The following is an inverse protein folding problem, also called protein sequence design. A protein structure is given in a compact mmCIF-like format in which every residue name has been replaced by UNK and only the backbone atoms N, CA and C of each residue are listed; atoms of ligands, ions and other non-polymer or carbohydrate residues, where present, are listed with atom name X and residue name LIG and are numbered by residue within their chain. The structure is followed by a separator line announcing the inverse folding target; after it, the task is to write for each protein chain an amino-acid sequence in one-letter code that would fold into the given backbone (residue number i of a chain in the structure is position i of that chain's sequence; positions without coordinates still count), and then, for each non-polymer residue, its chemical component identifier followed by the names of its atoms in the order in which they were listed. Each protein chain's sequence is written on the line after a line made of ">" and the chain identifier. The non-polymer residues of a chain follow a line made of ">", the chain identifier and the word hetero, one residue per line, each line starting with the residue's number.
data_IF_833693970968
#
_entry.id   IF_833693970968
#
_cell.length_a   1.000
_cell.length_b   1.000
_cell.length_c   1.000
_cell.angle_alpha   90.00
_cell.angle_beta   90.00
_cell.angle_gamma   90.00
#
_symmetry.space_group_name_H-M   'P 1'
#
loop_
_entity.id
_entity.type
_entity.pdbx_description
1 polymer ?
#
# COMPACT_ATOMS: atom_id res chain seq x y z
N UNK A 1 -39.10 -27.14 5.10
CA UNK A 1 -38.72 -25.87 3.68
C UNK A 1 -38.32 -24.54 4.45
N UNK A 2 -38.92 -23.94 5.33
CA UNK A 2 -38.65 -23.57 6.34
C UNK A 2 -37.34 -22.75 6.79
N UNK A 3 -37.03 -23.93 7.62
CA UNK A 3 -35.34 -24.00 8.20
C UNK A 3 -34.59 -24.60 6.62
N UNK A 4 -34.94 -24.86 5.70
CA UNK A 4 -33.63 -24.72 4.65
C UNK A 4 -33.23 -23.45 4.41
N UNK A 5 -34.39 -22.56 4.21
CA UNK A 5 -34.53 -21.33 3.78
C UNK A 5 -33.66 -20.85 4.59
N UNK A 6 -34.09 -20.72 6.16
CA UNK A 6 -33.08 -19.72 6.68
C UNK A 6 -31.83 -20.19 6.91
N UNK A 7 -31.57 -21.61 7.18
CA UNK A 7 -30.00 -21.88 6.49
C UNK A 7 -29.42 -21.13 5.60
N UNK A 8 -30.12 -21.12 4.29
CA UNK A 8 -29.69 -20.81 3.36
C UNK A 8 -29.23 -18.96 3.58
N UNK A 9 -30.23 -18.66 3.82
CA UNK A 9 -30.00 -17.06 4.37
C UNK A 9 -28.78 -16.72 5.27
N UNK A 10 -28.62 -16.93 5.91
CA UNK A 10 -27.69 -17.52 6.97
C UNK A 10 -26.43 -17.20 6.01
N UNK A 11 -26.06 -18.54 5.49
CA UNK A 11 -25.09 -18.83 5.30
C UNK A 11 -24.49 -18.01 3.76
N UNK A 12 -25.20 -17.72 3.07
CA UNK A 12 -25.64 -15.91 1.95
C UNK A 12 -24.89 -15.14 2.68
N UNK A 13 -25.72 -14.87 3.84
CA UNK A 13 -25.19 -13.36 4.52
C UNK A 13 -23.97 -13.85 4.76
N UNK A 14 -23.77 -14.84 5.71
CA UNK A 14 -22.06 -15.12 6.34
C UNK A 14 -21.13 -15.13 5.07
N UNK A 15 -21.19 -15.51 4.19
CA UNK A 15 -20.35 -15.81 2.95
C UNK A 15 -20.18 -14.43 2.09
N UNK A 16 -21.28 -13.41 2.54
CA UNK A 16 -20.92 -11.79 1.91
C UNK A 16 -20.16 -11.12 3.05
N UNK A 17 -20.51 -11.41 3.90
CA UNK A 17 -19.92 -10.77 5.12
C UNK A 17 -17.93 -11.02 5.14
N UNK A 18 -17.94 -12.40 4.78
CA UNK A 18 -16.55 -12.60 5.37
C UNK A 18 -16.26 -12.05 3.35
N UNK A 19 -16.67 -12.12 2.28
CA UNK A 19 -16.22 -11.46 1.09
C UNK A 19 -15.74 -10.24 1.25
N UNK A 20 -16.67 -9.58 2.09
CA UNK A 20 -16.42 -7.94 2.00
C UNK A 20 -15.15 -7.73 3.23
N UNK A 21 -15.19 -8.48 4.03
CA UNK A 21 -14.27 -8.55 5.24
C UNK A 21 -13.24 -8.47 4.42
N UNK A 22 -12.87 -9.36 3.66
CA UNK A 22 -11.18 -9.59 3.15
C UNK A 22 -11.30 -8.67 2.03
N UNK A 23 -11.85 -8.45 1.20
CA UNK A 23 -11.83 -7.44 0.19
C UNK A 23 -11.14 -5.76 0.94
N UNK A 24 -11.98 -5.51 2.22
CA UNK A 24 -12.21 -4.02 2.89
C UNK A 24 -10.07 -4.55 3.55
N UNK A 25 -9.75 -5.24 4.12
CA UNK A 25 -8.41 -5.50 4.26
C UNK A 25 -7.63 -5.70 3.87
N UNK A 26 -7.75 -5.91 2.27
CA UNK A 26 -7.03 -5.96 0.90
C UNK A 26 -6.77 -4.47 0.90
N UNK A 27 -7.99 -3.71 0.63
CA UNK A 27 -7.61 -2.83 0.24
C UNK A 27 -7.28 -1.71 1.46
N UNK A 28 -6.87 -2.08 2.96
CA UNK A 28 -6.78 -1.37 3.82
C UNK A 28 -4.80 -1.49 3.65
N UNK A 29 -4.65 -2.69 3.51
CA UNK A 29 -3.30 -2.91 3.27
C UNK A 29 -2.40 -1.91 2.15
N UNK A 30 -3.05 -2.09 1.34
CA UNK A 30 -2.75 -1.38 -0.07
C UNK A 30 -2.20 0.17 0.17
N UNK A 31 -3.75 0.59 0.80
CA UNK A 31 -3.31 2.15 1.27
C UNK A 31 -2.83 2.32 2.69
N UNK A 32 -2.50 1.75 3.45
CA UNK A 32 -1.34 1.62 4.69
C UNK A 32 0.13 1.42 3.78
N UNK A 33 0.14 0.85 2.85
CA UNK A 33 1.54 0.70 1.92
C UNK A 33 1.59 1.90 1.61
N UNK A 34 1.26 2.47 0.72
CA UNK A 34 0.98 3.48 -0.08
C UNK A 34 1.26 4.51 0.44
N UNK A 35 0.89 4.93 1.99
CA UNK A 35 1.00 5.91 3.19
C UNK A 35 2.71 5.97 3.50
N UNK A 36 3.24 4.30 3.65
CA UNK A 36 4.04 4.50 4.01
C UNK A 36 5.43 4.81 2.83
N UNK A 37 5.17 4.46 1.92
CA UNK A 37 5.69 4.96 0.54
C UNK A 37 5.87 6.16 0.29
N UNK A 38 4.88 6.78 0.71
CA UNK A 38 4.98 8.82 0.85
C UNK A 38 5.63 9.07 1.51
N UNK A 39 5.75 8.76 2.88
CA UNK A 39 6.68 8.88 3.82
C UNK A 39 7.68 8.90 3.36
N UNK A 40 8.20 7.83 2.94
CA UNK A 40 9.33 7.29 2.77
C UNK A 40 10.25 8.43 1.88
N UNK A 41 8.90 8.50 0.34
CA UNK A 41 9.82 9.57 -0.47
C UNK A 41 10.13 10.86 0.67
N UNK A 42 8.86 11.41 1.11
CA UNK A 42 9.19 12.59 1.97
C UNK A 42 10.84 12.82 2.78
N UNK A 43 11.31 11.26 2.95
CA UNK A 43 12.03 11.09 3.77
C UNK A 43 13.81 11.10 2.95
N UNK A 44 13.13 10.76 1.93
CA UNK A 44 14.44 10.66 0.74
C UNK A 44 14.20 12.06 0.38
N UNK A 45 13.61 12.64 -0.33
CA UNK A 45 13.43 14.27 -0.91
C UNK A 45 14.02 15.32 0.24
N UNK A 46 13.82 14.79 1.89
CA UNK A 46 14.79 15.93 2.66
C UNK A 46 16.20 15.64 2.61
N UNK A 47 16.77 14.09 2.43
CA UNK A 47 17.96 13.63 2.35
C UNK A 47 18.31 14.44 1.04
N UNK A 48 18.04 14.07 -0.12
CA UNK A 48 18.37 15.29 -1.18
C UNK A 48 18.78 16.52 -1.13
N UNK A 49 17.85 17.24 -0.84
CA UNK A 49 18.01 18.86 -0.16
C UNK A 49 19.45 18.94 0.60
N UNK A 50 19.18 18.35 2.01
CA UNK A 50 20.68 18.24 2.48
C UNK A 50 21.67 17.48 2.59
N UNK A 51 21.80 17.57 1.16
CA UNK A 51 22.68 16.88 0.62
C UNK A 51 23.52 14.86 1.06
N UNK A 52 22.65 14.69 2.13
CA UNK A 52 22.91 13.33 2.62
C UNK A 52 23.37 12.26 1.38
N UNK A 53 23.57 10.67 1.80
CA UNK A 53 23.34 9.87 1.76
C UNK A 53 22.33 9.43 1.30
N UNK A 54 21.78 8.57 0.32
CA UNK A 54 20.50 8.17 0.39
C UNK A 54 20.41 6.71 0.48
N UNK A 55 19.90 5.69 1.47
CA UNK A 55 20.19 4.36 1.22
C UNK A 55 19.54 4.05 0.60
N UNK A 56 20.10 2.79 0.22
CA UNK A 56 19.63 1.96 -0.99
C UNK A 56 18.26 1.03 -0.69
N UNK A 57 17.89 0.88 0.36
CA UNK A 57 16.63 0.53 1.02
C UNK A 57 16.20 1.19 2.39
N UNK A 58 14.95 1.62 2.40
CA UNK A 58 14.46 2.37 3.59
C UNK A 58 12.62 1.80 3.54
N UNK A 59 12.72 1.45 4.56
CA UNK A 59 11.19 1.01 4.79
C UNK A 59 10.45 -0.27 4.12
N UNK A 60 11.49 -1.17 3.57
CA UNK A 60 11.43 -2.51 2.78
C UNK A 60 11.13 -1.89 1.39
N UNK A 61 11.27 -0.88 1.31
CA UNK A 61 11.54 -0.31 -0.19
C UNK A 61 12.83 -0.12 -0.41
N UNK A 62 13.11 -1.06 -2.23
CA UNK A 62 14.42 -0.26 -2.84
C UNK A 62 14.35 0.87 -3.25
N UNK A 63 15.02 2.07 -3.22
CA UNK A 63 15.19 3.30 -3.41
C UNK A 63 16.14 3.93 -5.11
N UNK A 64 15.57 4.05 -6.00
CA UNK A 64 16.32 4.34 -6.95
C UNK A 64 16.25 5.94 -7.11
N UNK A 65 16.63 6.79 -7.63
CA UNK A 65 16.66 8.59 -7.51
C UNK A 65 17.03 8.57 -8.82
N UNK A 66 16.67 8.82 -9.55
CA UNK A 66 16.49 9.63 -11.14
C UNK A 66 16.22 11.25 -11.01
N UNK A 67 17.62 11.92 -10.93
CA UNK A 67 16.79 13.36 -10.68
C UNK A 67 16.06 14.23 -9.63
N UNK A 68 15.08 14.35 -9.77
CA UNK A 68 13.93 14.68 -9.43
C UNK A 68 12.98 13.76 -8.87
N UNK A 69 13.08 12.95 -9.32
CA UNK A 69 12.42 11.94 -9.20
C UNK A 69 12.53 10.91 -8.14
N UNK A 70 11.81 10.09 -7.39
CA UNK A 70 11.73 9.21 -6.23
C UNK A 70 11.29 7.67 -6.89
N UNK A 71 12.08 6.83 -6.95
CA UNK A 71 11.54 5.69 -7.21
C UNK A 71 11.50 4.44 -5.95
N UNK A 72 10.23 4.00 -5.23
CA UNK A 72 10.35 3.29 -4.43
C UNK A 72 9.53 2.01 -4.92
N UNK A 73 10.54 0.41 -4.85
CA UNK A 73 9.99 -0.79 -5.40
C UNK A 73 9.90 -1.72 -4.62
N UNK A 74 8.90 -2.15 -3.69
CA UNK A 74 8.86 -3.39 -2.90
C UNK A 74 8.01 -4.50 -3.45
N UNK A 75 8.52 -5.44 -4.00
CA UNK A 75 8.39 -6.97 -4.35
C UNK A 75 7.51 -6.91 -6.18
N UNK A 76 5.96 -6.63 -6.23
CA UNK A 76 5.73 -6.63 -7.50
C UNK A 76 5.13 -5.27 -7.55
N UNK A 77 5.23 -4.31 -6.84
CA UNK A 77 4.77 -2.86 -6.63
C UNK A 77 5.77 -2.10 -6.66
N UNK A 78 5.67 -0.88 -7.59
CA UNK A 78 6.83 0.43 -8.07
C UNK A 78 5.50 1.66 -7.10
N UNK A 79 6.32 2.76 -7.19
CA UNK A 79 5.72 3.50 -6.37
C UNK A 79 7.01 4.65 -7.08
N UNK A 80 6.47 6.26 -7.84
CA UNK A 80 7.05 6.86 -8.27
C UNK A 80 6.07 7.84 -7.60
N UNK A 81 7.31 8.73 -7.02
CA UNK A 81 6.71 10.48 -6.46
C UNK A 81 7.87 11.12 -7.75
N UNK A 82 7.40 12.30 -7.86
CA UNK A 82 8.12 13.72 -8.40
C UNK A 82 7.95 14.81 -7.90
N UNK A 83 9.06 15.66 -7.09
CA UNK A 83 8.78 16.72 -6.53
C UNK A 83 8.38 17.85 -7.22
N UNK A 84 7.50 18.52 -7.27
CA UNK A 84 6.72 19.80 -7.77
C UNK A 84 7.16 20.92 -7.61
N UNK A 85 8.23 21.44 -8.38
CA UNK A 85 8.85 22.48 -7.77
C UNK A 85 7.81 23.54 -7.20
#
# INVERSE_FOLDING_TARGET
>A
MEVLFALLIVTVVFFMVCSVSIHARRIFLLYREREIAERTADGVFMRLEAKQVIPEFLNGFEINVEGSRVHLRKQEREYEFEVEK
#
